data_IF_200578815760
#
_entry.id   IF_200578815760
#
_cell.length_a   1.000
_cell.length_b   1.000
_cell.length_c   1.000
_cell.angle_alpha   90.00
_cell.angle_beta   90.00
_cell.angle_gamma   90.00
#
_symmetry.space_group_name_H-M   'P 1'
#
loop_
_entity.id
_entity.type
_entity.pdbx_description
1 polymer ?
#
# COMPACT_ATOMS: atom_id res chain seq x y z
N UNK A 1 13.14 42.71 16.13
CA UNK A 1 14.64 41.92 15.82
C UNK A 1 14.25 40.05 15.63
N UNK A 2 14.44 39.94 17.05
CA UNK A 2 14.48 38.03 17.56
C UNK A 2 12.67 37.64 16.90
N UNK A 3 12.05 38.66 17.11
CA UNK A 3 10.24 37.95 16.68
C UNK A 3 10.15 37.98 15.07
N UNK A 4 11.06 38.88 14.39
CA UNK A 4 10.86 38.91 13.01
C UNK A 4 11.95 37.67 12.64
N UNK A 5 13.08 37.36 13.16
CA UNK A 5 13.96 35.82 12.93
C UNK A 5 12.86 34.76 13.56
N UNK A 6 12.60 34.75 14.02
CA UNK A 6 11.41 33.64 14.87
C UNK A 6 10.65 33.39 13.36
N UNK A 7 9.39 34.49 13.03
CA UNK A 7 8.41 34.33 12.02
C UNK A 7 8.62 33.99 10.37
N UNK A 8 10.06 34.23 10.50
CA UNK A 8 10.85 33.98 8.99
C UNK A 8 11.20 32.26 9.41
N UNK A 9 12.04 31.70 10.31
CA UNK A 9 12.29 30.61 10.99
C UNK A 9 10.80 29.63 10.98
N UNK A 10 9.46 29.90 11.07
CA UNK A 10 8.52 29.58 10.99
C UNK A 10 7.85 29.18 9.54
N UNK A 11 7.92 30.13 9.15
CA UNK A 11 7.77 30.36 7.67
C UNK A 11 8.73 29.14 6.37
N UNK A 12 9.66 29.20 6.67
CA UNK A 12 10.78 28.04 6.37
C UNK A 12 9.94 27.11 6.76
N UNK A 13 10.03 26.81 7.99
CA UNK A 13 9.76 25.24 8.22
C UNK A 13 8.16 24.72 8.07
N UNK A 14 6.72 26.09 7.42
CA UNK A 14 6.16 25.53 6.98
C UNK A 14 6.46 25.23 5.59
N UNK A 15 6.55 26.03 4.90
CA UNK A 15 7.12 25.76 3.60
C UNK A 15 7.67 24.19 3.02
N UNK A 16 8.59 24.21 4.31
CA UNK A 16 9.56 22.95 3.81
C UNK A 16 8.69 21.64 4.16
N UNK A 17 7.60 21.82 5.04
CA UNK A 17 6.98 21.15 4.99
C UNK A 17 6.01 20.73 4.24
N UNK A 18 5.14 21.93 3.63
CA UNK A 18 4.01 21.93 2.44
C UNK A 18 4.75 21.26 1.21
N UNK A 19 6.28 21.37 0.62
CA UNK A 19 7.01 20.69 -0.30
C UNK A 19 7.04 19.03 0.44
N UNK A 20 7.41 18.51 1.99
CA UNK A 20 7.56 17.01 1.79
C UNK A 20 6.36 16.09 1.50
N UNK A 21 4.89 16.84 1.63
CA UNK A 21 3.46 16.08 1.41
C UNK A 21 2.88 17.25 0.30
N UNK A 22 3.53 16.56 -1.08
CA UNK A 22 3.34 17.53 -2.17
C UNK A 22 1.66 17.00 -3.14
N UNK A 23 1.16 15.19 -2.40
CA UNK A 23 -0.09 15.14 -3.00
C UNK A 23 -0.96 15.17 -2.34
N UNK A 24 -2.43 16.21 -3.23
CA UNK A 24 -3.14 16.12 -2.66
C UNK A 24 -3.81 14.52 -2.23
N UNK A 25 -4.82 14.50 -1.43
CA UNK A 25 -5.51 13.09 -1.07
C UNK A 25 -6.42 12.60 -1.68
N UNK A 26 -6.75 12.75 -3.34
CA UNK A 26 -7.38 12.32 -4.61
C UNK A 26 -6.87 11.61 -5.27
N UNK A 27 -7.71 10.81 -5.85
CA UNK A 27 -7.10 9.86 -7.34
C UNK A 27 -6.10 10.01 -8.19
N UNK A 28 -6.85 11.77 -8.72
CA UNK A 28 -5.80 11.73 -10.10
C UNK A 28 -4.44 12.72 -9.54
N UNK A 29 -4.42 13.42 -8.27
CA UNK A 29 -3.25 13.84 -7.72
C UNK A 29 -2.19 12.53 -7.20
N UNK A 30 -3.03 11.58 -6.85
CA UNK A 30 -1.95 10.70 -6.54
C UNK A 30 -1.63 9.35 -7.91
N UNK A 31 -2.61 9.67 -8.80
CA UNK A 31 -2.11 9.23 -10.24
C UNK A 31 -1.27 9.65 -10.57
N UNK A 32 -1.05 10.74 -10.66
CA UNK A 32 0.02 11.95 -11.55
C UNK A 32 1.43 11.58 -10.57
N UNK A 33 1.29 11.51 -9.48
CA UNK A 33 2.34 11.33 -8.36
C UNK A 33 3.13 9.89 -9.00
N UNK A 34 2.17 8.99 -8.91
CA UNK A 34 2.68 7.14 -8.93
C UNK A 34 3.23 7.25 -10.21
N UNK A 35 2.70 8.04 -11.46
CA UNK A 35 3.55 8.10 -12.58
C UNK A 35 4.62 8.84 -12.66
N UNK A 36 4.94 10.21 -11.85
CA UNK A 36 6.09 10.81 -11.52
C UNK A 36 7.14 10.17 -11.21
N UNK A 37 7.13 9.44 -10.17
CA UNK A 37 7.66 8.24 -9.56
C UNK A 37 8.26 6.91 -9.80
N UNK A 38 7.40 5.89 -10.67
CA UNK A 38 7.81 5.17 -11.54
C UNK A 38 8.75 5.58 -12.22
N UNK A 39 8.63 6.95 -13.37
CA UNK A 39 9.34 7.25 -14.28
C UNK A 39 10.82 7.43 -13.80
N UNK A 40 11.10 8.09 -12.59
CA UNK A 40 12.18 8.09 -11.73
C UNK A 40 12.88 7.02 -11.61
N UNK A 41 12.23 5.97 -10.76
CA UNK A 41 12.76 4.69 -10.51
C UNK A 41 13.28 3.79 -11.31
N UNK A 42 12.67 3.59 -12.61
CA UNK A 42 12.22 2.65 -14.05
C UNK A 42 13.60 2.80 -14.78
N UNK A 43 13.78 4.37 -14.86
CA UNK A 43 14.15 4.85 -15.95
C UNK A 43 13.74 4.44 -17.71
N UNK A 44 12.59 4.11 -17.47
CA UNK A 44 11.50 3.95 -18.46
C UNK A 44 10.57 4.87 -18.76
N UNK A 45 10.62 5.89 -20.04
CA UNK A 45 9.41 6.51 -20.17
C UNK A 45 8.21 6.19 -21.03
N UNK A 46 7.41 6.64 -20.80
CA UNK A 46 6.04 6.47 -21.36
C UNK A 46 4.98 5.16 -20.97
N UNK A 47 5.23 4.42 -19.79
CA UNK A 47 4.33 3.20 -19.67
C UNK A 47 2.84 3.51 -19.38
N UNK A 48 2.26 2.60 -19.44
CA UNK A 48 0.64 2.98 -19.25
C UNK A 48 0.27 2.70 -17.66
N UNK A 49 0.22 3.36 -16.75
CA UNK A 49 -0.17 3.53 -14.96
C UNK A 49 -1.65 4.02 -14.91
N UNK A 50 -2.16 2.98 -14.75
CA UNK A 50 -3.46 2.84 -13.84
C UNK A 50 -3.74 3.19 -12.11
N UNK A 51 -3.84 3.54 -11.84
CA UNK A 51 -4.16 3.33 -10.10
C UNK A 51 -5.77 2.58 -10.18
N UNK A 52 -5.68 1.96 -9.00
CA UNK A 52 -6.77 0.93 -9.06
C UNK A 52 -7.36 1.31 -8.07
N UNK A 53 -7.07 1.40 -6.33
CA UNK A 53 -7.57 2.01 -5.52
C UNK A 53 -6.59 2.68 -4.40
N UNK A 54 -7.17 3.14 -3.69
CA UNK A 54 -6.30 3.48 -2.46
C UNK A 54 -6.77 3.21 -1.17
N UNK A 55 -6.22 2.93 -0.21
CA UNK A 55 -6.72 2.22 0.59
C UNK A 55 -6.51 2.86 1.85
N UNK A 56 -6.82 3.26 2.95
CA UNK A 56 -6.42 3.85 4.90
C UNK A 56 -6.61 2.98 5.31
N UNK A 57 -5.38 2.79 6.00
CA UNK A 57 -4.87 1.62 7.16
C UNK A 57 -5.03 2.21 8.55
N UNK A 58 -6.52 1.61 8.34
CA UNK A 58 -7.21 2.03 10.07
C UNK A 58 -7.13 3.27 9.91
N UNK A 59 -7.05 3.83 11.41
CA UNK A 59 -6.88 5.18 12.04
C UNK A 59 -5.38 5.93 11.97
N UNK A 60 -4.72 5.12 11.52
CA UNK A 60 -3.09 5.91 11.07
C UNK A 60 -3.26 6.97 9.95
N UNK A 61 -2.22 7.51 9.73
CA UNK A 61 -1.77 8.26 8.53
C UNK A 61 -1.27 7.50 7.67
N UNK A 62 -1.47 6.24 7.71
CA UNK A 62 -1.16 5.54 6.20
C UNK A 62 -2.06 4.91 5.25
N UNK A 63 -1.19 5.15 3.83
CA UNK A 63 -2.30 4.65 2.64
C UNK A 63 -1.25 3.63 2.05
N UNK A 64 -2.29 2.86 1.13
CA UNK A 64 -1.77 1.96 0.16
C UNK A 64 -2.23 2.30 -1.18
N UNK A 65 -1.95 2.47 -2.10
CA UNK A 65 -2.22 2.38 -3.05
C UNK A 65 -1.77 1.50 -4.25
N UNK A 66 -2.75 0.84 -5.08
CA UNK A 66 -2.43 -0.49 -5.78
C UNK A 66 -2.68 0.19 -7.16
N UNK A 67 -1.83 0.09 -7.89
CA UNK A 67 -2.01 0.43 -9.29
C UNK A 67 -1.58 -0.58 -9.96
N UNK A 68 -1.61 -0.38 -11.51
CA UNK A 68 -0.90 -1.15 -12.64
C UNK A 68 -0.01 -0.48 -13.12
N UNK A 69 1.33 -1.30 -13.52
CA UNK A 69 2.13 -0.67 -14.55
C UNK A 69 1.79 -1.72 -15.92
N UNK A 70 1.16 -1.42 -17.24
CA UNK A 70 0.98 -2.34 -18.26
C UNK A 70 0.23 -3.61 -17.64
N UNK A 71 0.41 -4.77 -17.57
CA UNK A 71 0.10 -5.67 -16.83
C UNK A 71 0.09 -6.18 -15.72
N UNK A 72 1.19 -5.72 -14.74
CA UNK A 72 1.84 -5.66 -13.28
C UNK A 72 1.34 -5.15 -12.54
N UNK A 73 0.81 -5.87 -11.46
CA UNK A 73 0.40 -5.32 -10.15
C UNK A 73 1.35 -4.83 -9.16
N UNK A 74 1.38 -3.58 -8.59
CA UNK A 74 2.19 -2.17 -8.51
C UNK A 74 1.51 -1.84 -6.94
N UNK A 75 2.35 -1.34 -5.91
CA UNK A 75 1.96 -0.47 -4.90
C UNK A 75 2.57 -0.03 -4.34
N UNK A 76 2.18 1.22 -3.30
CA UNK A 76 2.80 2.27 -3.33
C UNK A 76 2.51 2.53 -1.54
N UNK A 77 2.86 2.82 -0.64
CA UNK A 77 3.00 3.19 0.84
C UNK A 77 3.03 4.42 0.73
N UNK A 78 1.84 5.74 1.22
CA UNK A 78 1.87 6.94 0.95
C UNK A 78 1.56 7.07 2.59
N UNK A 79 2.51 8.43 3.08
CA UNK A 79 2.08 8.92 4.56
C UNK A 79 1.81 10.11 4.32
N UNK A 80 -0.12 10.33 4.96
CA UNK A 80 -0.33 11.94 5.41
C UNK A 80 0.44 12.71 6.30
N UNK A 81 0.70 13.68 5.70
CA UNK A 81 0.93 15.17 6.63
C UNK A 81 -0.32 15.55 7.34
N UNK A 82 -0.21 16.47 8.53
CA UNK A 82 -0.66 17.34 9.12
C UNK A 82 -1.77 18.47 8.19
N UNK A 83 -1.27 18.12 6.84
CA UNK A 83 -1.79 19.25 5.93
C UNK A 83 -3.13 18.53 4.95
N UNK A 84 -3.27 16.78 5.41
CA UNK A 84 -4.01 16.78 4.76
C UNK A 84 -3.88 15.87 3.20
N UNK A 85 -2.49 15.89 2.62
CA UNK A 85 -1.40 15.64 1.94
C UNK A 85 -0.70 14.85 2.17
N UNK A 86 -0.40 14.11 0.87
CA UNK A 86 -0.05 12.95 0.74
C UNK A 86 1.85 12.58 0.41
N UNK A 87 2.61 11.81 0.88
CA UNK A 87 3.72 11.87 -0.19
C UNK A 87 3.97 10.12 -0.06
N UNK A 88 4.69 9.73 -0.97
CA UNK A 88 5.22 8.39 -1.17
C UNK A 88 6.51 7.80 -0.61
N UNK A 89 6.33 7.01 0.23
CA UNK A 89 7.21 7.00 1.16
C UNK A 89 7.96 5.25 0.68
N UNK A 90 7.36 4.36 -0.39
CA UNK A 90 7.74 3.14 -0.54
C UNK A 90 7.11 2.63 -1.78
N UNK A 91 8.01 2.15 -2.60
CA UNK A 91 6.95 1.55 -3.72
C UNK A 91 7.49 0.13 -4.11
N UNK A 92 6.46 -1.05 -4.88
CA UNK A 92 6.74 -1.91 -4.71
C UNK A 92 6.31 -2.47 -6.18
N UNK A 93 7.24 -3.30 -6.92
CA UNK A 93 6.63 -4.08 -7.60
C UNK A 93 5.94 -5.92 -7.19
N UNK A 94 5.02 -6.32 -8.00
CA UNK A 94 4.66 -7.51 -7.59
C UNK A 94 4.85 -8.21 -9.03
N UNK A 95 6.24 -9.17 -9.10
CA UNK A 95 6.27 -10.11 -9.99
C UNK A 95 5.63 -11.26 -10.09
N UNK A 96 5.09 -11.45 -9.01
CA UNK A 96 4.05 -12.90 -8.98
C UNK A 96 2.86 -13.10 -9.02
N UNK A 97 1.41 -13.36 -8.83
CA UNK A 97 0.72 -13.22 -8.95
C UNK A 97 -0.03 -12.75 -7.32
N UNK A 98 0.69 -13.26 -6.36
CA UNK A 98 0.44 -12.42 -5.25
C UNK A 98 1.81 -12.53 -4.11
N UNK A 99 1.54 -11.40 -3.27
CA UNK A 99 2.37 -10.94 -2.23
C UNK A 99 1.66 -9.92 -1.48
N UNK A 100 2.58 -10.46 -0.30
CA UNK A 100 2.71 -10.40 0.94
C UNK A 100 3.67 -8.96 1.71
N UNK A 101 3.10 -7.87 2.55
CA UNK A 101 3.88 -7.02 2.99
C UNK A 101 3.58 -6.66 4.47
N UNK A 102 4.16 -6.65 5.19
CA UNK A 102 3.74 -5.99 6.78
C UNK A 102 4.72 -4.28 6.57
N UNK A 103 3.55 -3.68 7.34
CA UNK A 103 3.42 -2.12 7.10
C UNK A 103 3.56 -1.77 8.68
N UNK A 104 4.54 -0.64 9.33
CA UNK A 104 4.44 -0.79 10.64
C UNK A 104 3.71 0.78 10.47
N UNK A 105 2.71 1.42 11.08
CA UNK A 105 2.03 2.65 10.97
C UNK A 105 1.96 3.26 12.62
N UNK A 106 1.62 3.69 12.81
CA UNK A 106 1.22 4.95 14.17
C UNK A 106 -0.08 3.92 14.97
N UNK A 107 -0.66 3.10 14.31
CA UNK A 107 -1.48 2.57 14.93
C UNK A 107 -1.40 0.94 15.19
N UNK A 108 -0.25 0.34 14.99
CA UNK A 108 0.53 -0.98 14.97
C UNK A 108 1.03 -1.45 13.50
N UNK A 109 0.90 -2.71 13.48
CA UNK A 109 1.63 -3.22 12.65
C UNK A 109 0.01 -3.63 11.68
N UNK A 110 0.30 -3.81 9.93
CA UNK A 110 -0.99 -4.52 9.33
C UNK A 110 0.00 -5.38 8.52
N UNK A 111 -0.75 -6.47 8.37
CA UNK A 111 -0.69 -7.06 6.85
C UNK A 111 -1.14 -6.90 5.93
N UNK A 112 -0.55 -6.75 4.87
CA UNK A 112 -1.01 -6.43 3.30
C UNK A 112 -0.79 -7.86 2.28
N UNK A 113 -1.88 -7.64 1.68
CA UNK A 113 -2.16 -8.64 0.97
C UNK A 113 -2.56 -8.32 -0.80
N UNK A 114 -1.40 -8.40 -1.80
CA UNK A 114 -2.00 -7.53 -2.94
C UNK A 114 -1.71 -8.72 -3.96
N UNK A 115 -3.25 -8.81 -4.77
CA UNK A 115 -3.32 -10.14 -5.82
C UNK A 115 -3.80 -10.14 -7.02
N UNK A 116 -3.72 -10.66 -7.38
CA UNK A 116 -4.53 -10.82 -8.96
C UNK A 116 -5.54 -12.08 -8.78
N UNK A 117 -6.55 -11.85 -9.47
CA UNK A 117 -7.96 -12.49 -8.76
C UNK A 117 -8.71 -12.76 -10.71
N UNK A 118 -8.16 -12.73 -11.84
CA UNK A 118 -8.69 -12.60 -12.99
C UNK A 118 -9.94 -13.71 -13.17
N UNK A 119 -9.52 -14.73 -13.23
CA UNK A 119 -10.64 -15.70 -13.45
C UNK A 119 -11.55 -15.93 -11.84
N UNK A 120 -11.39 -15.08 -10.93
CA UNK A 120 -12.93 -15.31 -9.65
C UNK A 120 -12.26 -16.49 -9.31
N UNK A 121 -11.29 -17.22 -9.24
CA UNK A 121 -11.50 -18.59 -8.48
C UNK A 121 -11.34 -18.18 -7.38
N UNK A 122 -10.51 -17.69 -6.87
CA UNK A 122 -9.97 -17.61 -5.14
C UNK A 122 -11.55 -16.42 -4.35
N UNK A 123 -12.26 -17.31 -3.69
CA UNK A 123 -13.34 -16.61 -2.96
C UNK A 123 -12.68 -15.65 -1.40
N UNK A 124 -11.84 -17.01 -0.90
CA UNK A 124 -11.08 -16.81 0.61
C UNK A 124 -9.51 -17.38 -0.10
N UNK A 125 -8.62 -16.64 1.49
CA UNK A 125 -7.14 -16.91 1.40
C UNK A 125 -6.96 -16.93 2.86
N UNK A 126 -6.47 -18.53 3.56
CA UNK A 126 -5.70 -17.83 4.75
C UNK A 126 -4.33 -17.58 4.43
N UNK A 127 -3.77 -17.16 5.64
CA UNK A 127 -3.09 -16.24 5.23
C UNK A 127 -1.92 -16.76 6.63
N UNK A 128 -0.66 -17.46 6.75
CA UNK A 128 0.11 -17.89 7.67
C UNK A 128 1.36 -17.21 7.74
N UNK A 129 1.38 -16.56 8.48
CA UNK A 129 2.96 -15.93 9.21
C UNK A 129 3.87 -16.97 8.87
N UNK A 130 5.19 -16.88 8.61
CA UNK A 130 6.01 -17.83 8.48
C UNK A 130 6.94 -17.71 10.04
N UNK A 131 6.80 -16.64 10.85
CA UNK A 131 7.87 -16.12 12.01
C UNK A 131 7.44 -16.11 12.85
N UNK A 132 6.27 -16.57 12.87
CA UNK A 132 5.28 -16.45 13.91
C UNK A 132 3.67 -17.32 13.71
N UNK A 133 3.18 -18.16 15.17
CA UNK A 133 2.28 -18.99 15.18
C UNK A 133 0.81 -18.40 15.49
N UNK A 134 1.21 -17.29 13.89
CA UNK A 134 -0.15 -16.45 13.59
C UNK A 134 -1.04 -16.90 12.24
N UNK A 135 -2.16 -17.33 12.11
CA UNK A 135 -2.93 -17.08 10.74
C UNK A 135 -4.14 -16.43 10.39
N UNK A 136 -4.70 -15.91 9.84
CA UNK A 136 -6.09 -15.85 9.42
C UNK A 136 -6.73 -15.97 8.38
N UNK A 137 -7.76 -15.91 8.11
CA UNK A 137 -8.87 -16.01 6.73
C UNK A 137 -9.26 -14.92 6.14
N UNK A 138 -9.08 -14.66 4.94
CA UNK A 138 -9.59 -13.43 4.63
C UNK A 138 -10.78 -13.57 3.19
N UNK A 139 -11.57 -13.12 2.95
CA UNK A 139 -12.38 -12.73 2.01
C UNK A 139 -11.70 -12.06 0.77
N UNK A 140 -11.56 -12.77 -0.08
CA UNK A 140 -10.90 -12.35 -1.53
C UNK A 140 -11.91 -11.50 -2.01
N UNK A 141 -11.32 -9.92 -2.36
CA UNK A 141 -12.70 -9.19 -3.60
C UNK A 141 -13.00 -9.95 -4.41
N UNK A 142 -14.01 -9.53 -5.10
CA UNK A 142 -14.40 -9.95 -6.06
C UNK A 142 -14.13 -9.20 -7.58
N UNK A 143 -12.73 -8.46 -7.24
CA UNK A 143 -12.11 -7.57 -8.18
C UNK A 143 -10.71 -8.20 -9.27
N UNK A 144 -10.91 -8.25 -10.33
CA UNK A 144 -9.57 -8.85 -11.09
C UNK A 144 -7.95 -8.41 -10.54
N UNK A 145 -7.67 -7.47 -9.65
CA UNK A 145 -7.43 -6.85 -8.52
C UNK A 145 -7.23 -7.00 -7.60
N UNK A 146 -6.47 -6.89 -6.28
CA UNK A 146 -7.14 -6.93 -5.03
C UNK A 146 -6.20 -6.48 -4.19
N UNK A 147 -6.52 -5.76 -2.97
CA UNK A 147 -5.90 -5.49 -1.72
C UNK A 147 -6.40 -6.14 -0.33
N UNK A 148 -5.71 -6.74 0.35
CA UNK A 148 -6.81 -6.76 1.44
C UNK A 148 -5.76 -6.68 3.10
N UNK A 149 -6.35 -5.63 3.94
CA UNK A 149 -5.55 -5.03 4.42
C UNK A 149 -5.88 -5.59 5.97
N UNK A 150 -5.43 -6.13 6.83
CA UNK A 150 -5.12 -7.04 8.29
C UNK A 150 -4.39 -6.54 8.97
N UNK A 151 -5.07 -5.03 10.42
CA UNK A 151 -4.21 -4.76 11.38
C UNK A 151 -3.91 -6.66 12.22
N UNK A 152 -2.48 -6.29 12.12
CA UNK A 152 -1.90 -7.52 13.23
C UNK A 152 -2.35 -7.42 14.50
N UNK A 153 -2.07 -8.71 15.47
CA UNK A 153 -1.89 -8.39 16.94
C UNK A 153 -0.41 -7.48 17.40
N UNK A 154 -0.63 -7.02 18.41
CA UNK A 154 0.27 -6.13 18.91
C UNK A 154 1.62 -7.10 19.07
N UNK A 155 1.46 -7.69 19.54
CA UNK A 155 2.59 -8.80 19.84
C UNK A 155 3.36 -9.52 18.62
N UNK A 156 3.16 -9.04 17.28
CA UNK A 156 3.57 -9.29 15.93
C UNK A 156 4.43 -8.19 15.51
N UNK A 157 5.30 -8.32 15.74
CA UNK A 157 6.76 -6.64 15.57
C UNK A 157 7.50 -6.67 14.59
N UNK A 158 7.91 -8.05 14.78
CA UNK A 158 9.01 -8.35 13.15
C UNK A 158 8.32 -8.15 11.86
N UNK A 159 9.15 -8.21 10.58
CA UNK A 159 8.79 -8.29 8.97
C UNK A 159 8.72 -9.84 9.41
N UNK A 160 7.48 -9.96 9.23
CA UNK A 160 7.16 -11.40 8.49
C UNK A 160 6.92 -11.30 6.93
N UNK A 161 6.89 -12.92 6.69
CA UNK A 161 7.00 -13.11 5.34
C UNK A 161 5.06 -14.10 5.73
N UNK A 162 4.40 -14.27 4.61
CA UNK A 162 3.27 -15.14 4.40
C UNK A 162 2.96 -16.00 3.69
N UNK A 163 2.61 -17.16 3.73
CA UNK A 163 2.74 -17.76 3.38
C UNK A 163 0.67 -18.27 2.89
N UNK A 164 0.41 -19.01 1.47
CA UNK A 164 -0.99 -18.85 1.62
C UNK A 164 -1.67 -20.32 1.34
N UNK A 165 -2.93 -20.57 1.26
CA UNK A 165 -4.09 -21.47 0.88
C UNK A 165 -4.73 -20.75 0.48
N UNK A 166 -5.32 -21.13 -0.77
CA UNK A 166 -6.77 -20.40 -1.53
C UNK A 166 -7.78 -21.29 -1.59
N UNK A 167 -9.00 -20.62 -1.26
CA UNK A 167 -10.29 -21.19 -1.28
C UNK A 167 -11.14 -21.02 -1.89
N UNK A 168 -11.97 -21.77 -2.93
CA UNK A 168 -13.01 -21.19 -3.94
C UNK A 168 -14.35 -21.45 -2.89
N UNK A 169 -15.01 -20.73 -3.66
CA UNK A 169 -16.49 -20.66 -3.43
C UNK A 169 -17.58 -21.75 -2.66
N UNK A 170 -16.83 -22.72 -3.06
CA UNK A 170 -17.35 -24.66 -2.37
C UNK A 170 -16.32 -25.22 -1.14
N UNK A 171 -15.08 -23.73 -0.67
CA UNK A 171 -14.47 -24.21 0.54
C UNK A 171 -13.74 -25.33 0.18
N UNK A 172 -13.15 -25.42 -1.02
CA UNK A 172 -12.15 -26.05 -1.48
C UNK A 172 -10.89 -25.39 -1.88
N UNK A 173 -9.81 -26.13 -1.10
CA UNK A 173 -8.33 -25.72 -1.63
C UNK A 173 -7.90 -25.75 -2.96
N UNK A 174 -8.08 -24.86 -3.23
CA UNK A 174 -7.50 -24.82 -5.06
C UNK A 174 -5.76 -24.24 -4.92
N UNK A 175 -5.06 -24.78 -5.78
CA UNK A 175 -3.88 -24.20 -6.33
C UNK A 175 -3.67 -23.06 -7.38
N UNK A 176 -3.44 -22.35 -7.30
CA UNK A 176 -3.24 -20.81 -8.43
C UNK A 176 -1.24 -20.94 -8.59
N UNK A 177 -1.28 -21.09 -10.14
CA UNK A 177 -0.27 -20.57 -10.27
C UNK A 177 0.14 -19.07 -10.91
#
# INVERSE_FOLDING_TARGET
>A
MLTVIILVAMLISIVSYMMKYPIKNNRDDIQEHLVKWENQTSGQSNFKLELIQAAHLGESNTYVALYKVDSNAHFAVLEEGFNGHLRIIYSGTNSSSLYYKGIETSEGQYGIVIGKNINKNIDAMKVELQNVSFNYIVKVPDDPYFIVITKLPEEIKEKTYAGFKFFNKQNQEISVE
#
